data_IF_871582166925
#
_entry.id   IF_871582166925
#
_cell.length_a   1.000
_cell.length_b   1.000
_cell.length_c   1.000
_cell.angle_alpha   90.00
_cell.angle_beta   90.00
_cell.angle_gamma   90.00
#
_symmetry.space_group_name_H-M   'P 1'
#
loop_
_entity.id
_entity.type
_entity.pdbx_description
1 polymer ?
#
# COMPACT_ATOMS: atom_id res chain seq x y z
N UNK A 1 4.19 -10.67 -4.37
CA UNK A 1 3.49 -10.08 -2.98
C UNK A 1 2.38 -10.03 -2.74
N UNK A 2 2.23 -10.78 -1.36
CA UNK A 2 0.30 -10.98 -0.90
C UNK A 2 -0.33 -9.61 -0.89
N UNK A 3 -1.64 -9.53 -1.23
CA UNK A 3 -2.28 -8.51 -0.71
C UNK A 3 -2.30 -7.91 0.35
N UNK A 4 -2.12 -8.82 1.80
CA UNK A 4 -2.19 -8.15 3.04
C UNK A 4 -0.91 -7.62 3.05
N UNK A 5 0.33 -7.99 2.35
CA UNK A 5 1.53 -7.34 2.41
C UNK A 5 1.48 -6.17 1.95
N UNK A 6 1.02 -6.11 0.59
CA UNK A 6 1.30 -4.73 -0.14
C UNK A 6 0.31 -3.64 0.62
N UNK A 7 -0.96 -4.41 0.72
CA UNK A 7 -1.99 -3.54 1.75
C UNK A 7 -1.40 -2.57 3.25
N UNK A 8 -0.26 -3.56 3.83
CA UNK A 8 0.62 -3.39 5.26
C UNK A 8 1.50 -1.92 4.45
N UNK A 9 2.48 -1.90 3.57
CA UNK A 9 3.23 -1.09 3.12
C UNK A 9 2.24 0.06 2.63
N UNK A 10 1.14 0.24 1.99
CA UNK A 10 0.51 1.44 1.26
C UNK A 10 -0.15 2.09 2.84
N UNK A 11 -0.28 1.34 3.64
CA UNK A 11 -0.78 1.70 5.27
C UNK A 11 -0.09 2.77 5.95
N UNK A 12 1.50 1.77 5.95
CA UNK A 12 2.57 2.09 6.44
C UNK A 12 3.21 3.58 5.55
N UNK A 13 3.08 3.61 4.66
CA UNK A 13 3.05 5.36 3.54
C UNK A 13 2.90 6.26 4.43
N UNK A 14 1.32 6.21 4.60
CA UNK A 14 0.14 7.07 4.84
C UNK A 14 0.67 7.24 6.51
N UNK A 15 1.05 6.64 7.84
CA UNK A 15 1.47 7.05 8.69
C UNK A 15 2.78 7.04 9.18
N UNK A 16 3.23 7.72 10.44
CA UNK A 16 4.25 7.37 11.02
C UNK A 16 4.65 5.92 12.16
N UNK A 17 3.23 5.56 12.11
CA UNK A 17 3.40 4.34 12.58
C UNK A 17 1.89 3.43 13.01
N UNK A 18 1.99 2.35 12.60
CA UNK A 18 0.95 1.63 12.61
C UNK A 18 1.24 0.30 13.38
N UNK A 19 0.54 -0.38 14.33
CA UNK A 19 0.59 -1.33 14.72
C UNK A 19 -0.39 -2.30 14.35
N UNK A 20 0.39 -3.40 13.67
CA UNK A 20 -0.68 -4.84 13.41
C UNK A 20 -1.83 -5.29 14.26
N UNK A 21 -3.04 -5.72 13.61
CA UNK A 21 -3.76 -6.70 14.53
C UNK A 21 -3.95 -7.76 13.93
N UNK A 22 -4.51 -9.02 14.74
CA UNK A 22 -4.81 -10.32 14.63
C UNK A 22 -3.52 -11.12 12.89
N UNK A 23 -4.18 -11.06 12.43
CA UNK A 23 -3.47 -11.82 11.27
C UNK A 23 -2.42 -11.12 10.12
N UNK A 24 -2.61 -9.47 11.04
CA UNK A 24 -1.24 -8.57 9.74
C UNK A 24 0.17 -9.06 10.99
N UNK A 25 0.00 -9.57 11.47
CA UNK A 25 1.71 -10.10 12.55
C UNK A 25 2.58 -11.04 11.34
N UNK A 26 1.49 -11.74 10.74
CA UNK A 26 1.98 -12.70 10.19
C UNK A 26 2.93 -12.37 9.02
N UNK A 27 2.18 -11.07 8.37
CA UNK A 27 2.24 -10.12 7.22
C UNK A 27 3.41 -8.92 7.52
N UNK A 28 3.39 -8.48 8.37
CA UNK A 28 4.59 -7.94 8.93
C UNK A 28 6.08 -8.32 9.02
N UNK A 29 6.18 -10.18 9.87
CA UNK A 29 6.96 -10.22 9.54
C UNK A 29 7.58 -11.28 8.62
N UNK A 30 6.91 -10.96 7.35
CA UNK A 30 7.20 -11.83 6.60
C UNK A 30 8.18 -10.40 5.70
N UNK A 31 7.10 -9.26 5.67
CA UNK A 31 7.89 -8.13 5.15
C UNK A 31 9.50 -7.81 6.12
N UNK A 32 9.61 -7.89 7.23
CA UNK A 32 10.72 -7.69 7.92
C UNK A 32 11.98 -8.66 7.48
N UNK A 33 11.26 -10.28 7.10
CA UNK A 33 11.97 -11.08 6.51
C UNK A 33 12.64 -11.17 4.91
N UNK A 34 11.80 -10.11 4.61
CA UNK A 34 12.21 -9.50 2.69
C UNK A 34 13.11 -8.24 2.77
N UNK A 35 13.30 -8.43 4.47
CA UNK A 35 14.00 -6.32 4.40
C UNK A 35 12.89 -5.39 3.67
N UNK A 36 11.55 -5.92 3.74
CA UNK A 36 10.72 -4.71 2.94
C UNK A 36 10.75 -3.80 4.08
N UNK A 37 10.60 -3.84 5.75
CA UNK A 37 10.61 -3.08 6.54
C UNK A 37 11.63 -3.21 7.88
N UNK A 38 11.82 -2.31 8.48
CA UNK A 38 12.87 -3.03 9.57
C UNK A 38 12.96 -2.88 10.90
N UNK A 39 11.20 -2.80 11.13
CA UNK A 39 10.89 -3.44 11.86
C UNK A 39 9.27 -4.49 12.16
N UNK A 40 9.17 -5.45 12.77
CA UNK A 40 8.18 -6.45 12.76
C UNK A 40 6.99 -6.19 13.81
N UNK A 41 6.92 -4.95 14.62
CA UNK A 41 5.86 -5.15 15.54
C UNK A 41 5.11 -3.85 15.28
N UNK A 42 5.69 -3.25 14.15
CA UNK A 42 5.05 -1.74 13.56
C UNK A 42 5.20 -1.46 12.63
N UNK A 43 4.84 -0.75 11.86
CA UNK A 43 5.03 -0.52 10.48
C UNK A 43 4.51 1.35 9.86
N UNK A 44 5.60 1.69 9.74
CA UNK A 44 5.58 3.16 9.27
C UNK A 44 6.38 4.21 7.97
N UNK A 45 6.37 5.17 7.49
CA UNK A 45 6.47 5.68 6.38
C UNK A 45 8.56 5.65 6.85
N UNK A 46 8.70 5.70 8.40
CA UNK A 46 10.40 5.65 8.62
C UNK A 46 10.51 3.82 8.56
N UNK A 47 10.17 2.91 8.86
CA UNK A 47 10.71 1.78 9.13
C UNK A 47 10.62 0.92 7.83
N UNK A 48 9.39 1.43 6.90
CA UNK A 48 9.45 1.10 4.95
C UNK A 48 10.50 1.13 4.90
N UNK A 49 11.77 0.25 4.28
CA UNK A 49 13.05 0.42 3.52
C UNK A 49 12.61 1.03 1.82
N UNK A 50 13.89 1.17 1.45
CA UNK A 50 13.90 1.56 -0.31
C UNK A 50 13.67 0.46 -0.76
N UNK A 51 14.06 -0.97 -0.60
CA UNK A 51 13.84 -1.95 -1.09
C UNK A 51 12.16 -2.63 -0.76
N UNK A 52 11.27 -2.00 0.22
CA UNK A 52 10.00 -2.20 0.48
C UNK A 52 9.22 -1.34 -0.67
N UNK A 53 9.64 0.28 -0.24
CA UNK A 53 8.82 1.11 -2.11
C UNK A 53 9.20 -0.10 -3.48
N UNK A 54 10.67 -0.27 -3.70
CA UNK A 54 10.65 -0.88 -4.83
C UNK A 54 9.82 -2.19 -5.11
N UNK A 55 10.07 -3.02 -4.34
CA UNK A 55 8.75 -4.17 -4.25
C UNK A 55 7.48 -3.64 -4.46
N UNK A 56 7.30 -2.88 -3.80
CA UNK A 56 5.63 -1.98 -4.03
C UNK A 56 5.24 -1.48 -5.24
N UNK A 57 6.54 -1.03 -6.06
CA UNK A 57 6.21 -0.47 -7.23
C UNK A 57 6.26 -1.55 -8.02
N UNK A 58 7.20 -2.67 -7.87
CA UNK A 58 7.18 -3.99 -8.85
C UNK A 58 5.56 -4.51 -8.77
N UNK A 59 4.89 -4.91 -7.62
CA UNK A 59 3.90 -4.89 -7.93
C UNK A 59 2.71 -4.69 -7.82
N UNK A 60 2.76 -3.52 -8.29
CA UNK A 60 1.83 -2.61 -8.69
C UNK A 60 1.84 -1.88 -9.94
N UNK A 61 0.27 -1.39 -10.53
CA UNK A 61 -0.01 -1.26 -11.64
C UNK A 61 0.59 0.29 -11.86
N UNK A 62 1.08 0.82 -12.82
CA UNK A 62 1.87 2.24 -12.97
C UNK A 62 0.99 3.48 -12.16
N UNK A 63 -0.61 3.06 -12.60
CA UNK A 63 -1.79 4.20 -11.95
C UNK A 63 -2.78 2.79 -11.43
N UNK A 64 -2.94 2.67 -10.12
CA UNK A 64 -4.89 2.25 -10.08
C UNK A 64 -4.94 2.94 -8.54
N UNK A 65 -6.15 2.24 -8.36
CA UNK A 65 -7.00 2.53 -7.29
C UNK A 65 -6.94 0.95 -6.35
N UNK A 66 -6.50 1.43 -5.31
CA UNK A 66 -6.15 0.66 -4.19
C UNK A 66 -7.27 0.86 -2.85
N UNK A 67 -8.26 0.07 -2.71
CA UNK A 67 -8.96 -0.03 -0.99
C UNK A 67 -7.84 -0.50 -0.13
N UNK A 68 -7.86 0.02 0.80
CA UNK A 68 -6.90 0.10 2.16
C UNK A 68 -7.56 0.47 3.24
N UNK A 69 -8.16 -0.59 4.27
CA UNK A 69 -9.41 -0.46 5.19
C UNK A 69 -10.98 -0.05 4.46
N UNK A 70 -11.43 0.84 4.66
CA UNK A 70 -12.65 1.73 4.46
C UNK A 70 -12.25 2.73 3.23
N UNK A 71 -10.86 3.33 3.02
CA UNK A 71 -10.30 4.01 2.15
C UNK A 71 -9.96 3.33 1.01
N UNK A 72 -10.37 4.28 0.07
CA UNK A 72 -9.65 4.19 -1.23
C UNK A 72 -8.79 5.06 -1.48
N UNK A 73 -7.77 4.86 -2.11
CA UNK A 73 -6.43 5.62 -2.99
C UNK A 73 -6.05 5.15 -4.20
N UNK A 74 -6.19 6.53 -4.91
CA UNK A 74 -4.98 6.52 -5.46
C UNK A 74 -3.33 5.71 -5.60
N UNK A 75 -2.76 5.27 -6.42
CA UNK A 75 -1.48 5.09 -6.38
C UNK A 75 -1.02 5.09 -7.45
N UNK A 76 0.30 5.67 -7.30
CA UNK A 76 1.07 6.14 -8.26
C UNK A 76 2.35 5.21 -8.22
N UNK A 77 2.58 3.92 -9.01
CA UNK A 77 3.86 3.15 -9.26
C UNK A 77 3.90 2.36 -7.63
N UNK A 78 2.28 2.17 -7.10
CA UNK A 78 1.87 1.57 -5.85
C UNK A 78 2.11 2.42 -4.60
N UNK A 79 2.41 3.55 -4.23
CA UNK A 79 2.89 4.84 -3.95
C UNK A 79 1.68 5.48 -3.68
N UNK A 80 0.95 5.48 -2.18
CA UNK A 80 -0.10 6.51 -1.94
C UNK A 80 -0.13 7.81 -1.89
N UNK A 81 -0.96 8.40 -3.26
CA UNK A 81 -0.76 9.74 -3.82
C UNK A 81 -1.99 10.68 -3.23
N UNK A 82 -3.19 10.31 -3.38
CA UNK A 82 -4.50 10.96 -3.24
C UNK A 82 -5.37 9.88 -2.64
N UNK A 83 -6.36 10.40 -1.54
CA UNK A 83 -7.31 9.73 -1.13
C UNK A 83 -8.49 9.86 -2.32
N UNK A 84 -9.14 9.21 -2.60
CA UNK A 84 -10.50 9.17 -3.93
C UNK A 84 -11.68 9.33 -2.84
N UNK A 85 -12.47 10.43 -3.14
CA UNK A 85 -13.39 11.04 -2.72
C UNK A 85 -14.45 9.90 -2.38
N UNK A 86 -15.93 9.81 -1.30
CA UNK A 86 -16.28 9.10 -1.16
C UNK A 86 -17.77 8.68 -2.32
N UNK A 87 -17.59 7.86 -2.86
CA UNK A 87 -18.73 7.89 -3.63
C UNK A 87 -17.91 7.73 -5.73
N UNK A 88 -16.68 8.51 -5.35
CA UNK A 88 -16.02 8.75 -6.77
C UNK A 88 -15.37 7.82 -7.27
N UNK A 89 -14.96 6.50 -6.80
CA UNK A 89 -14.17 5.44 -6.95
C UNK A 89 -14.16 4.59 -8.45
N UNK A 90 -15.53 4.25 -8.50
CA UNK A 90 -16.51 4.13 -10.05
C UNK A 90 -15.70 4.88 -10.99
N UNK A 91 -16.21 6.39 -11.14
CA UNK A 91 -15.67 7.03 -12.05
C UNK A 91 -14.24 7.02 -12.40
N UNK A 92 -13.61 7.16 -11.36
CA UNK A 92 -12.37 7.16 -11.50
C UNK A 92 -11.94 6.33 -12.03
N UNK A 93 -11.83 5.08 -11.62
CA UNK A 93 -11.59 3.70 -12.37
C UNK A 93 -11.65 3.84 -13.46
N UNK A 94 -12.98 4.49 -13.82
CA UNK A 94 -13.09 4.01 -15.57
C UNK A 94 -12.72 5.50 -15.98
N UNK A 95 -12.21 6.40 -15.28
CA UNK A 95 -11.20 7.42 -16.10
C UNK A 95 -9.63 6.68 -16.53
N UNK A 96 -9.31 6.01 -15.69
CA UNK A 96 -8.06 5.07 -15.61
C UNK A 96 -8.40 3.97 -16.79
N UNK A 97 -9.15 3.36 -16.82
CA UNK A 97 -9.42 2.55 -18.05
C UNK A 97 -9.54 2.81 -19.46
N UNK A 98 -10.48 4.01 -19.54
CA UNK A 98 -10.26 4.77 -20.65
C UNK A 98 -9.15 5.60 -21.01
N UNK A 99 -8.28 5.37 -20.60
CA UNK A 99 -6.66 6.18 -20.69
C UNK A 99 -5.88 5.32 -21.53
N UNK A 100 -5.84 3.82 -21.38
CA UNK A 100 -5.08 2.95 -21.56
C UNK A 100 -3.69 3.19 -20.82
N UNK A 101 -3.40 3.83 -20.19
CA UNK A 101 -2.05 3.35 -19.19
C UNK A 101 -1.87 1.89 -18.17
#
# INVERSE_FOLDING_TARGET
MTPKMKEMLVRGLLTNRLYPAGAEYAAIKALKRRGWTTDEWSIGRETITTDGVDALAANSKPIEIFQADFRFLLLIKGQPVAEVLPGQHMKMEKLLADTGL
#
